data_IF_040302591702
#
_entry.id   IF_040302591702
#
_cell.length_a   1.000
_cell.length_b   1.000
_cell.length_c   1.000
_cell.angle_alpha   90.00
_cell.angle_beta   90.00
_cell.angle_gamma   90.00
#
_symmetry.space_group_name_H-M   'P 1'
#
loop_
_entity.id
_entity.type
_entity.pdbx_description
1 polymer ?
#
# COMPACT_ATOMS: atom_id res chain seq x y z
N UNK A 1 -0.42 23.87 7.94
CA UNK A 1 1.00 23.34 7.01
C UNK A 1 -0.19 21.53 6.56
N UNK A 2 -0.02 21.31 5.62
CA UNK A 2 -0.73 20.05 5.17
C UNK A 2 -0.12 18.73 5.63
N UNK A 3 -0.76 18.46 6.95
CA UNK A 3 0.10 17.25 7.35
C UNK A 3 -0.19 15.81 6.59
N UNK A 4 0.52 15.61 6.07
CA UNK A 4 1.20 14.41 5.55
C UNK A 4 0.63 13.22 6.22
N UNK A 5 -0.16 12.39 6.47
CA UNK A 5 -0.56 10.92 7.00
C UNK A 5 -0.07 9.93 5.96
N UNK A 6 0.37 8.86 6.80
CA UNK A 6 0.66 7.35 5.98
C UNK A 6 -1.11 6.83 5.36
N UNK A 7 -1.08 6.51 4.32
CA UNK A 7 -2.25 5.68 3.89
C UNK A 7 -2.86 4.75 4.69
N UNK A 8 -1.99 4.46 5.74
CA UNK A 8 -2.69 3.10 6.60
C UNK A 8 -3.33 4.07 7.87
N UNK A 9 -3.41 4.96 8.05
CA UNK A 9 -3.96 6.06 9.09
C UNK A 9 -5.17 6.26 8.24
N UNK A 10 -5.03 6.80 6.91
CA UNK A 10 -6.53 7.14 6.03
C UNK A 10 -7.45 6.19 5.78
N UNK A 11 -6.83 4.64 5.92
CA UNK A 11 -7.56 3.55 6.06
C UNK A 11 -8.32 3.72 7.39
N UNK A 12 -7.70 3.47 8.36
CA UNK A 12 -8.52 3.34 9.77
C UNK A 12 -9.55 4.56 9.50
N UNK A 13 -9.48 5.89 9.36
CA UNK A 13 -10.11 6.77 9.65
C UNK A 13 -11.55 6.24 8.83
N UNK A 14 -11.70 5.14 7.68
CA UNK A 14 -12.63 5.28 7.21
C UNK A 14 -13.52 4.00 8.07
N UNK A 15 -12.43 3.16 8.29
CA UNK A 15 -13.16 1.99 9.70
C UNK A 15 -14.13 2.93 10.83
N UNK A 16 -13.40 3.88 11.45
CA UNK A 16 -13.75 4.58 12.37
C UNK A 16 -14.62 5.94 12.03
N UNK A 17 -15.88 5.03 11.13
CA UNK A 17 -16.76 6.34 11.04
C UNK A 17 -18.01 5.62 11.75
N UNK A 18 -18.23 6.29 12.77
CA UNK A 18 -18.83 5.62 14.07
C UNK A 18 -20.69 5.57 13.79
N UNK A 19 -20.85 6.47 12.55
CA UNK A 19 -22.31 6.94 12.76
C UNK A 19 -23.05 6.32 11.47
N UNK A 20 -22.41 5.14 10.88
CA UNK A 20 -22.87 4.06 9.53
C UNK A 20 -21.93 2.92 9.67
N UNK A 21 -22.99 2.17 9.40
CA UNK A 21 -22.06 0.65 9.33
C UNK A 21 -20.79 1.03 8.31
N UNK A 22 -19.84 -0.01 8.69
CA UNK A 22 -18.40 0.45 7.81
C UNK A 22 -18.99 -0.04 6.03
N UNK A 23 -18.59 0.83 5.32
CA UNK A 23 -18.64 1.10 3.65
C UNK A 23 -17.37 0.27 3.35
N UNK A 24 -18.07 -1.76 3.58
CA UNK A 24 -16.33 -2.10 3.08
C UNK A 24 -16.46 -2.36 1.58
N UNK A 25 -16.80 -1.97 0.38
CA UNK A 25 -16.90 -1.09 -0.85
C UNK A 25 -15.97 -0.18 -1.03
N UNK A 26 -16.09 0.52 -0.18
CA UNK A 26 -15.15 1.79 -0.27
C UNK A 26 -13.86 1.55 0.37
N UNK A 27 -13.82 0.48 1.21
CA UNK A 27 -12.86 0.38 2.30
C UNK A 27 -11.30 -0.40 1.30
N UNK A 28 -12.60 -1.59 0.71
CA UNK A 28 -11.36 -2.16 -0.25
C UNK A 28 -10.76 -1.64 -1.22
N UNK A 29 -11.83 -0.97 -1.89
CA UNK A 29 -11.52 -0.06 -3.11
C UNK A 29 -10.15 0.84 -2.52
N UNK A 30 -10.31 1.52 -1.61
CA UNK A 30 -9.12 2.22 -1.01
C UNK A 30 -7.82 1.39 -0.86
N UNK A 31 -8.20 0.32 -0.04
CA UNK A 31 -7.10 -0.60 -0.23
C UNK A 31 -6.54 -1.12 -1.27
N UNK A 32 -6.76 -1.50 -1.97
CA UNK A 32 -6.62 -1.76 -3.67
C UNK A 32 -6.02 -0.63 -4.33
N UNK A 33 -6.56 0.56 -4.52
CA UNK A 33 -5.51 1.23 -4.91
C UNK A 33 -4.46 1.75 -4.13
N UNK A 34 -4.46 1.73 -2.77
CA UNK A 34 -3.51 1.85 -2.25
C UNK A 34 -2.27 0.78 -2.40
N UNK A 35 -2.23 -0.32 -3.34
CA UNK A 35 -1.67 -1.36 -3.42
C UNK A 35 -1.22 -1.37 -4.79
N UNK A 36 -1.57 -0.47 -5.60
CA UNK A 36 -0.62 0.08 -6.80
C UNK A 36 0.44 0.71 -7.05
N UNK A 37 0.96 1.66 -5.89
CA UNK A 37 1.73 1.91 -6.18
C UNK A 37 3.62 1.25 -5.46
N UNK A 38 3.35 0.53 -4.85
CA UNK A 38 3.92 -0.75 -4.65
C UNK A 38 4.05 -1.82 -5.73
N UNK A 39 3.17 -2.47 -6.38
CA UNK A 39 2.95 -3.17 -7.47
C UNK A 39 3.46 -2.55 -8.97
N UNK A 40 3.37 -1.44 -8.73
CA UNK A 40 3.83 -0.79 -9.77
C UNK A 40 5.91 -0.98 -9.89
N UNK A 41 6.13 0.02 -9.01
CA UNK A 41 7.58 -0.13 -8.23
C UNK A 41 7.89 -1.84 -8.79
N UNK A 42 7.28 -2.74 -8.17
CA UNK A 42 7.78 -3.88 -8.27
C UNK A 42 7.68 -4.51 -9.55
N UNK A 43 6.71 -4.17 -10.19
CA UNK A 43 6.68 -4.81 -11.73
C UNK A 43 8.38 -3.92 -12.45
N UNK A 44 8.20 -2.83 -12.65
CA UNK A 44 9.09 -2.11 -13.06
C UNK A 44 11.02 -2.62 -12.63
N UNK A 45 11.13 -3.08 -11.24
CA UNK A 45 12.28 -3.38 -10.58
C UNK A 45 12.58 -4.95 -10.86
N UNK A 46 11.58 -5.93 -11.11
CA UNK A 46 11.61 -6.90 -11.11
C UNK A 46 13.11 -7.56 -11.00
N UNK A 47 13.55 -7.27 -12.06
CA UNK A 47 15.01 -7.88 -12.64
C UNK A 47 15.93 -7.48 -11.72
N UNK A 48 16.07 -5.88 -11.66
CA UNK A 48 17.01 -5.52 -10.54
C UNK A 48 16.79 -5.84 -8.97
N UNK A 49 15.48 -5.97 -8.27
CA UNK A 49 15.46 -6.63 -7.57
C UNK A 49 15.55 -8.39 -7.24
N UNK A 50 15.47 -9.21 -8.13
CA UNK A 50 16.32 -10.49 -8.18
C UNK A 50 17.58 -10.34 -8.11
N UNK A 51 18.23 -9.32 -8.60
CA UNK A 51 19.72 -9.65 -8.67
C UNK A 51 20.14 -9.42 -8.02
N UNK A 52 19.56 -8.11 -6.97
CA UNK A 52 19.96 -7.69 -5.60
C UNK A 52 19.78 -8.87 -4.53
N UNK A 53 19.40 -9.01 -4.96
CA UNK A 53 18.97 -10.57 -3.67
C UNK A 53 19.45 -11.72 -3.93
N UNK A 54 20.09 -12.29 -5.21
CA UNK A 54 21.27 -13.16 -5.75
C UNK A 54 22.18 -12.94 -5.35
N UNK A 55 22.80 -11.68 -5.69
CA UNK A 55 23.86 -11.11 -4.58
C UNK A 55 24.44 -11.32 -3.31
N UNK A 56 23.50 -10.95 -2.54
CA UNK A 56 23.71 -11.58 -0.80
C UNK A 56 23.68 -12.84 -0.57
N UNK A 57 23.61 -13.97 -1.84
CA UNK A 57 23.54 -15.30 -1.36
C UNK A 57 25.30 -15.93 -1.71
N UNK A 58 25.91 -14.66 -2.49
CA UNK A 58 27.23 -15.04 -3.17
C UNK A 58 28.05 -13.83 -2.10
N UNK A 59 28.25 -14.47 -1.01
CA UNK A 59 29.31 -13.96 0.19
C UNK A 59 29.87 -15.48 1.11
#
# INVERSE_FOLDING_TARGET
>A
TGEMRVIQIGIKMLLASEQIAPEWNVIMAGTVIAMLPPLIVLLVLRKSFVQGIAMQTTK
#
